data_IF_469816985223
#
_entry.id   IF_469816985223
#
_cell.length_a   1.000
_cell.length_b   1.000
_cell.length_c   1.000
_cell.angle_alpha   90.00
_cell.angle_beta   90.00
_cell.angle_gamma   90.00
#
_symmetry.space_group_name_H-M   'P 1'
#
loop_
_entity.id
_entity.type
_entity.pdbx_description
1 polymer ?
#
# COMPACT_ATOMS: atom_id res chain seq x y z
N UNK A 1 5.24 -7.81 -22.89
CA UNK A 1 6.28 -6.92 -22.92
C UNK A 1 7.36 -7.48 -24.33
N UNK A 2 7.72 -8.90 -24.43
CA UNK A 2 8.26 -9.22 -25.51
C UNK A 2 7.97 -9.03 -27.25
N UNK A 3 6.56 -9.46 -27.35
CA UNK A 3 6.06 -9.88 -28.64
C UNK A 3 5.88 -8.34 -29.32
N UNK A 4 6.07 -7.30 -28.62
CA UNK A 4 5.90 -6.00 -28.61
C UNK A 4 7.18 -5.02 -29.43
N UNK A 5 8.39 -5.32 -28.48
CA UNK A 5 9.60 -4.59 -28.73
C UNK A 5 9.64 -3.30 -28.26
N UNK A 6 8.86 -3.15 -27.21
CA UNK A 6 8.55 -1.97 -26.65
C UNK A 6 9.59 -1.11 -25.60
N UNK A 7 10.39 -2.52 -25.26
CA UNK A 7 11.45 -2.27 -24.51
C UNK A 7 12.41 -2.97 -24.69
N UNK A 8 13.93 -2.44 -24.74
CA UNK A 8 15.15 -3.24 -24.56
C UNK A 8 15.40 -4.49 -23.39
N UNK A 9 16.08 -5.62 -23.68
CA UNK A 9 16.07 -6.68 -22.58
C UNK A 9 16.53 -6.82 -21.43
N UNK A 10 17.58 -5.59 -21.61
CA UNK A 10 18.35 -5.00 -20.45
C UNK A 10 17.22 -4.35 -19.41
N UNK A 11 15.88 -3.59 -19.85
CA UNK A 11 15.50 -3.30 -18.58
C UNK A 11 14.27 -3.82 -18.47
N UNK A 12 13.80 -5.06 -19.58
CA UNK A 12 13.01 -5.85 -18.70
C UNK A 12 13.67 -6.79 -18.08
N UNK A 13 14.74 -7.06 -17.97
CA UNK A 13 15.44 -7.61 -16.86
C UNK A 13 15.53 -7.47 -15.81
N UNK A 14 16.08 -5.61 -15.68
CA UNK A 14 15.69 -5.05 -14.29
C UNK A 14 14.51 -4.51 -13.89
N UNK A 15 13.36 -4.37 -14.75
CA UNK A 15 11.64 -4.40 -14.72
C UNK A 15 11.65 -5.92 -13.85
N UNK A 16 11.57 -6.67 -14.18
CA UNK A 16 11.68 -7.60 -13.50
C UNK A 16 11.78 -8.29 -12.16
N UNK A 17 13.17 -7.87 -12.09
CA UNK A 17 14.21 -7.86 -11.12
C UNK A 17 13.22 -7.39 -9.88
N UNK A 18 13.09 -5.88 -10.03
CA UNK A 18 12.57 -4.89 -9.15
C UNK A 18 11.00 -5.06 -8.59
N UNK A 19 10.11 -5.09 -10.17
CA UNK A 19 8.75 -5.97 -9.95
C UNK A 19 8.72 -7.03 -8.66
N UNK A 20 9.69 -8.26 -9.05
CA UNK A 20 9.48 -9.69 -7.95
C UNK A 20 9.84 -8.77 -6.60
N UNK A 21 10.74 -8.27 -6.37
CA UNK A 21 11.59 -7.79 -5.34
C UNK A 21 10.14 -6.81 -4.74
N UNK A 22 10.25 -5.88 -5.10
CA UNK A 22 8.90 -4.93 -4.41
C UNK A 22 7.57 -5.45 -4.34
N UNK A 23 7.06 -6.55 -5.02
CA UNK A 23 5.84 -7.43 -5.07
C UNK A 23 5.85 -8.45 -3.71
N UNK A 24 7.44 -8.64 -2.93
CA UNK A 24 7.04 -9.16 -1.68
C UNK A 24 6.56 -9.01 -0.78
N UNK A 25 6.57 -7.67 -0.52
CA UNK A 25 5.85 -6.64 0.71
C UNK A 25 4.53 -6.81 0.92
N UNK A 26 3.83 -6.82 -0.56
CA UNK A 26 2.69 -7.11 -1.00
C UNK A 26 2.52 -8.22 -0.52
N UNK A 27 3.11 -9.42 -1.12
CA UNK A 27 2.78 -11.00 -0.64
C UNK A 27 2.98 -11.24 0.33
N UNK A 28 3.64 -10.82 1.12
CA UNK A 28 4.07 -11.40 2.65
C UNK A 28 3.21 -10.88 3.90
N UNK A 29 3.01 -9.30 3.50
CA UNK A 29 2.42 -8.80 4.54
C UNK A 29 1.21 -8.12 4.25
N UNK A 30 1.47 -7.62 3.43
CA UNK A 30 -0.55 -7.35 2.77
C UNK A 30 -1.33 -8.47 2.95
N UNK A 31 -0.91 -8.96 1.58
CA UNK A 31 -2.19 -10.10 1.25
C UNK A 31 -2.57 -11.17 2.43
N UNK A 32 -1.88 -11.44 3.31
CA UNK A 32 -2.31 -12.41 4.51
C UNK A 32 -3.11 -11.92 5.40
N UNK A 33 -3.11 -10.19 5.41
CA UNK A 33 -3.84 -8.87 5.90
C UNK A 33 -5.07 -9.04 5.64
N UNK A 34 -4.80 -8.62 4.18
CA UNK A 34 -6.20 -8.54 3.20
C UNK A 34 -7.35 -10.05 3.20
N UNK A 35 -6.64 -11.53 3.16
CA UNK A 35 -7.22 -12.47 3.23
C UNK A 35 -7.76 -12.78 4.50
N UNK A 36 -6.95 -12.17 6.17
CA UNK A 36 -7.85 -12.42 7.25
C UNK A 36 -8.90 -11.57 7.79
N UNK A 37 -8.57 -10.31 6.88
CA UNK A 37 -9.79 -8.89 7.65
C UNK A 37 -11.55 -9.55 6.25
N UNK A 38 -10.54 -10.03 4.75
CA UNK A 38 -11.57 -10.57 4.66
C UNK A 38 -12.73 -11.37 5.15
N UNK A 39 -12.13 -12.13 5.85
CA UNK A 39 -12.87 -13.50 6.16
C UNK A 39 -13.56 -12.34 7.59
N UNK A 40 -12.87 -12.00 8.12
CA UNK A 40 -13.56 -11.53 9.29
C UNK A 40 -14.66 -10.63 9.58
N UNK A 41 -14.52 -9.75 8.03
CA UNK A 41 -15.87 -8.96 7.28
C UNK A 41 -16.86 -9.80 7.11
N UNK A 42 -16.75 -10.97 6.02
CA UNK A 42 -17.60 -11.79 5.44
C UNK A 42 -18.61 -12.68 6.86
N UNK A 43 -17.92 -12.52 8.01
CA UNK A 43 -18.50 -13.26 9.00
C UNK A 43 -19.48 -11.98 9.98
N UNK A 44 -18.90 -11.31 10.25
CA UNK A 44 -19.39 -10.16 10.96
C UNK A 44 -20.77 -9.42 10.40
N UNK A 45 -20.61 -9.27 8.82
CA UNK A 45 -21.38 -8.53 7.80
C UNK A 45 -22.20 -9.84 7.06
N UNK A 46 -23.37 -9.28 6.90
CA UNK A 46 -24.38 -10.23 6.28
C UNK A 46 -24.81 -9.40 4.64
N UNK A 47 -23.96 -10.04 3.59
CA UNK A 47 -24.03 -9.47 2.24
C UNK A 47 -25.40 -8.90 1.54
N UNK A 48 -26.33 -9.38 1.63
CA UNK A 48 -27.87 -8.90 1.66
C UNK A 48 -28.52 -8.62 2.45
N UNK A 49 -28.05 -7.99 3.61
CA UNK A 49 -28.68 -6.69 4.31
C UNK A 49 -28.17 -5.43 4.70
N UNK A 50 -28.78 -4.32 3.92
CA UNK A 50 -28.27 -3.27 4.15
C UNK A 50 -27.70 -2.72 5.64
N UNK A 51 -27.10 -1.14 6.14
CA UNK A 51 -26.78 -1.07 7.05
C UNK A 51 -27.66 -0.76 8.15
N UNK A 52 -29.19 -0.82 8.08
CA UNK A 52 -29.99 -0.33 8.55
C UNK A 52 -30.58 -1.72 9.10
N UNK A 53 -30.68 -2.98 8.23
CA UNK A 53 -31.58 -4.24 8.80
C UNK A 53 -30.31 -5.02 9.23
N UNK A 54 -28.80 -4.62 9.24
CA UNK A 54 -28.54 -5.26 10.30
C UNK A 54 -28.30 -5.17 11.54
N UNK A 55 -27.61 -6.11 12.37
CA UNK A 55 -27.28 -5.60 13.91
C UNK A 55 -26.26 -4.02 14.28
N UNK A 56 -26.60 -2.94 14.40
CA UNK A 56 -25.95 -1.97 14.52
C UNK A 56 -24.47 -2.03 15.53
N UNK A 57 -24.58 -2.76 16.52
CA UNK A 57 -23.04 -3.66 16.70
C UNK A 57 -22.13 -3.76 15.92
N UNK A 58 -22.72 -5.08 15.08
CA UNK A 58 -21.60 -5.59 14.13
C UNK A 58 -21.32 -4.14 12.50
N UNK A 59 -22.00 -3.45 12.64
CA UNK A 59 -21.82 -2.62 11.55
C UNK A 59 -20.87 -1.82 12.08
N UNK A 60 -20.99 -0.77 13.20
CA UNK A 60 -20.17 -0.39 14.05
C UNK A 60 -18.44 -0.88 14.64
N UNK A 61 -18.52 -2.34 14.89
CA UNK A 61 -17.36 -3.45 14.37
C UNK A 61 -16.43 -3.30 13.29
N UNK A 62 -17.47 -3.61 12.50
CA UNK A 62 -16.59 -3.55 11.04
C UNK A 62 -16.55 -2.09 10.90
N UNK A 63 -16.86 -1.01 10.76
CA UNK A 63 -16.40 0.61 10.82
C UNK A 63 -15.01 0.86 11.32
N UNK A 64 -15.41 0.26 12.78
CA UNK A 64 -13.85 0.53 13.59
C UNK A 64 -12.96 -0.07 13.16
N UNK A 65 -12.94 -1.30 12.79
CA UNK A 65 -11.76 -2.12 12.17
C UNK A 65 -11.12 -1.77 10.88
N UNK A 66 -12.30 -1.03 9.78
CA UNK A 66 -12.14 -1.28 8.87
C UNK A 66 -10.82 0.56 8.57
N UNK A 67 -11.35 1.47 9.90
CA UNK A 67 -10.79 2.63 9.90
C UNK A 67 -9.26 2.89 10.36
N UNK A 68 -9.17 1.85 11.65
CA UNK A 68 -7.78 1.11 11.80
C UNK A 68 -6.87 0.75 10.65
N UNK A 69 -8.07 -0.17 9.96
CA UNK A 69 -6.84 -0.93 9.14
C UNK A 69 -6.35 -0.09 7.72
N UNK A 70 -7.07 0.71 7.54
CA UNK A 70 -7.01 2.19 6.35
C UNK A 70 -6.01 2.85 6.92
N UNK A 71 -6.22 2.85 8.17
CA UNK A 71 -4.90 4.14 8.56
C UNK A 71 -3.46 3.35 8.75
N UNK A 72 -3.56 2.11 9.16
CA UNK A 72 -2.23 1.22 9.44
C UNK A 72 -1.56 0.98 7.64
N UNK A 73 -2.65 0.70 7.09
CA UNK A 73 -2.28 0.26 5.51
C UNK A 73 -1.20 1.44 4.65
N UNK A 74 -2.65 2.75 5.46
CA UNK A 74 -1.63 4.60 5.22
C UNK A 74 -0.06 4.42 5.59
N UNK A 75 -0.19 4.27 6.86
CA UNK A 75 0.98 4.51 7.51
C UNK A 75 2.18 3.55 6.87
N UNK A 76 1.88 2.53 6.87
CA UNK A 76 2.71 1.52 6.56
C UNK A 76 3.24 1.94 4.84
N UNK A 77 2.01 1.97 4.05
CA UNK A 77 2.50 2.46 2.47
C UNK A 77 3.51 3.73 2.39
N UNK A 78 2.64 4.71 3.35
CA UNK A 78 3.38 5.76 3.45
C UNK A 78 5.32 5.97 3.68
N UNK A 79 5.25 4.74 5.29
CA UNK A 79 6.81 4.47 5.41
C UNK A 79 7.84 3.92 4.15
N UNK A 80 6.93 2.88 3.74
CA UNK A 80 7.57 2.26 2.38
C UNK A 80 8.11 3.29 1.27
N UNK A 81 7.34 3.67 1.16
CA UNK A 81 7.48 5.13 -0.04
C UNK A 81 8.48 6.54 0.32
N UNK A 82 7.98 6.61 1.57
CA UNK A 82 9.08 7.65 1.55
C UNK A 82 10.74 7.40 2.17
N UNK A 83 10.98 6.28 2.60
CA UNK A 83 12.22 5.19 2.85
C UNK A 83 12.61 4.82 1.48
N UNK A 84 11.67 4.24 0.96
CA UNK A 84 11.47 3.97 -0.10
C UNK A 84 12.49 4.58 -0.88
N UNK A 85 11.98 5.91 -1.27
CA UNK A 85 12.65 6.72 -2.27
C UNK A 85 13.99 7.03 -2.11
N UNK A 86 14.33 7.43 -0.82
CA UNK A 86 15.82 7.63 -0.42
C UNK A 86 16.56 6.21 -0.56
N UNK A 87 16.34 5.16 -0.30
CA UNK A 87 17.33 4.04 0.00
C UNK A 87 17.06 3.23 -1.28
N UNK A 88 16.52 3.47 -1.84
CA UNK A 88 16.48 2.57 -3.19
C UNK A 88 17.71 2.70 -4.12
N UNK A 89 18.48 3.00 -4.07
CA UNK A 89 20.06 3.16 -4.71
C UNK A 89 20.72 2.19 -3.73
N UNK A 90 20.85 2.57 -2.87
CA UNK A 90 21.40 1.44 -2.11
C UNK A 90 20.99 0.23 -1.23
N UNK A 91 19.64 0.08 -1.73
CA UNK A 91 18.81 -0.96 -1.50
C UNK A 91 19.17 -2.40 -2.50
N UNK A 92 19.66 -1.98 -3.83
CA UNK A 92 19.42 -2.17 -5.26
C UNK A 92 20.96 -2.42 -5.06
N UNK A 93 21.88 -1.50 -4.74
CA UNK A 93 23.24 -2.03 -4.78
C UNK A 93 24.13 -3.25 -3.90
N UNK A 94 23.16 -3.40 -2.75
CA UNK A 94 23.44 -4.18 -1.77
C UNK A 94 22.92 -5.72 -2.43
N UNK A 95 21.37 -5.87 -2.87
CA UNK A 95 21.03 -6.58 -3.69
C UNK A 95 21.72 -7.09 -4.60
N UNK A 96 21.98 -6.32 -5.94
CA UNK A 96 22.43 -6.88 -7.39
C UNK A 96 23.51 -5.89 -7.78
N UNK A 97 24.14 -5.32 -7.20
CA UNK A 97 25.63 -4.45 -6.89
C UNK A 97 25.46 -2.87 -8.43
N UNK A 98 26.44 -3.05 -9.00
CA UNK A 98 26.43 -1.23 -9.83
C UNK A 98 25.37 -2.10 -10.97
N UNK A 99 25.45 -2.88 -11.34
CA UNK A 99 24.26 -3.42 -12.21
C UNK A 99 23.22 -3.27 -12.17
N UNK A 100 22.34 -3.28 -11.05
CA UNK A 100 21.24 -2.83 -10.36
C UNK A 100 21.01 -1.49 -10.00
N UNK A 101 22.19 -0.67 -9.67
CA UNK A 101 22.30 0.71 -8.77
C UNK A 101 22.86 1.67 -9.94
N UNK A 102 23.25 1.46 -10.93
CA UNK A 102 23.77 2.47 -11.67
C UNK A 102 23.00 3.02 -12.84
N UNK A 103 22.10 1.98 -13.02
CA UNK A 103 21.08 1.85 -14.28
C UNK A 103 19.59 2.66 -13.90
N UNK A 104 18.49 2.34 -14.64
CA UNK A 104 17.06 2.50 -14.57
C UNK A 104 16.56 1.61 -12.76
N UNK A 105 17.09 0.84 -12.51
CA UNK A 105 16.39 0.07 -11.08
C UNK A 105 16.37 0.98 -10.04
N UNK A 106 17.08 2.04 -10.02
CA UNK A 106 16.46 2.77 -8.31
C UNK A 106 15.18 3.80 -8.40
N UNK A 107 15.02 4.49 -10.08
CA UNK A 107 13.73 5.04 -10.47
C UNK A 107 12.80 4.13 -10.33
N UNK A 108 12.95 2.81 -11.02
CA UNK A 108 12.02 1.98 -11.27
C UNK A 108 11.64 1.62 -9.26
N UNK A 109 12.42 1.53 -8.68
CA UNK A 109 12.24 0.85 -7.05
C UNK A 109 11.68 2.14 -6.40
N UNK A 110 11.52 3.10 -6.68
CA UNK A 110 11.23 4.46 -6.15
C UNK A 110 9.50 4.29 -7.07
N UNK A 111 9.00 3.99 -7.81
CA UNK A 111 8.49 4.22 -8.64
C UNK A 111 7.64 3.24 -7.85
N UNK A 112 8.12 1.84 -7.66
CA UNK A 112 7.24 1.15 -7.49
C UNK A 112 6.83 0.71 -5.70
N UNK A 113 7.61 1.13 -4.66
CA UNK A 113 7.38 1.83 -3.57
C UNK A 113 6.04 2.88 -3.37
N UNK A 114 6.17 3.90 -4.30
CA UNK A 114 5.04 4.34 -4.91
C UNK A 114 3.65 3.59 -5.14
N UNK A 115 3.83 2.63 -5.61
CA UNK A 115 2.92 1.29 -6.08
C UNK A 115 2.10 0.43 -5.03
N UNK A 116 3.55 0.02 -3.84
CA UNK A 116 3.34 -0.62 -2.78
C UNK A 116 2.48 0.50 -1.92
N UNK A 117 2.34 1.87 -1.52
CA UNK A 117 1.76 2.15 -0.91
C UNK A 117 -0.41 2.17 -1.80
N UNK A 118 -0.67 2.35 -2.87
CA UNK A 118 -1.36 2.27 -3.33
C UNK A 118 -1.99 0.55 -3.27
N UNK A 119 -1.21 -0.31 -3.05
CA UNK A 119 -1.44 -2.02 -3.02
C UNK A 119 -2.21 -1.72 -1.57
N UNK A 120 -1.12 -1.56 -0.73
CA UNK A 120 -1.55 -1.58 0.71
C UNK A 120 -2.79 -1.02 1.15
N UNK A 121 -3.66 0.40 0.76
CA UNK A 121 -5.12 1.00 0.51
C UNK A 121 -5.71 -0.06 0.05
N UNK A 122 -5.39 -0.32 -1.63
CA UNK A 122 -6.21 -1.52 -2.27
C UNK A 122 -6.81 -2.74 -1.63
N UNK A 123 -6.00 -3.47 -0.84
CA UNK A 123 -5.80 -4.67 -0.33
C UNK A 123 -7.04 -4.62 0.83
N UNK A 124 -6.81 -3.43 2.13
CA UNK A 124 -7.74 -3.25 2.86
C UNK A 124 -9.20 -2.44 2.50
N UNK A 125 -9.10 -1.63 1.28
CA UNK A 125 -10.36 -1.52 0.89
C UNK A 125 -11.32 -2.53 0.02
N UNK A 126 -10.95 -3.31 -0.94
CA UNK A 126 -11.63 -4.27 -1.66
C UNK A 126 -11.74 -4.97 -0.65
N UNK A 127 -11.07 -5.53 0.44
CA UNK A 127 -11.08 -7.04 1.13
C UNK A 127 -12.66 -6.69 1.87
N UNK A 128 -12.71 -5.65 2.34
CA UNK A 128 -13.77 -5.01 2.91
C UNK A 128 -15.12 -4.85 1.85
N UNK A 129 -14.95 -3.99 0.92
CA UNK A 129 -16.21 -4.43 -0.21
C UNK A 129 -16.36 -5.45 -0.81
N UNK A 130 -15.33 -6.40 -0.91
CA UNK A 130 -15.90 -7.93 -1.69
C UNK A 130 -16.70 -8.68 -0.46
N UNK A 131 -16.25 -8.65 1.06
CA UNK A 131 -17.18 -9.15 1.98
C UNK A 131 -18.26 -8.42 2.40
N UNK A 132 -18.50 -7.24 1.88
CA UNK A 132 -20.20 -6.64 2.30
C UNK A 132 -21.17 -6.62 1.06
N UNK A 133 -20.40 -6.70 -0.18
CA UNK A 133 -21.06 -6.44 -1.21
C UNK A 133 -22.45 -7.76 -1.74
N UNK A 134 -23.46 -7.63 -1.87
CA UNK A 134 -24.66 -8.62 -2.37
C UNK A 134 -23.83 -9.19 -4.10
N UNK A 135 -24.57 -10.47 -4.38
CA UNK A 135 -24.01 -11.20 -5.40
C UNK A 135 -23.82 -10.13 -6.60
N UNK A 136 -25.01 -9.43 -7.32
CA UNK A 136 -25.07 -8.53 -8.22
C UNK A 136 -24.33 -7.38 -8.14
N UNK A 137 -23.82 -7.16 -6.77
CA UNK A 137 -23.00 -5.77 -6.91
C UNK A 137 -21.83 -6.61 -7.54
N UNK A 138 -21.39 -7.73 -7.16
CA UNK A 138 -20.16 -8.42 -7.45
C UNK A 138 -20.27 -8.52 -8.61
N UNK A 139 -20.95 -9.35 -9.35
CA UNK A 139 -21.29 -9.47 -10.86
C UNK A 139 -20.61 -8.36 -11.33
N UNK A 140 -21.46 -7.24 -11.40
CA UNK A 140 -21.26 -5.49 -11.66
C UNK A 140 -19.85 -5.32 -11.68
N UNK A 141 -19.41 -5.42 -10.41
CA UNK A 141 -17.91 -5.08 -10.11
C UNK A 141 -16.53 -5.98 -10.94
N UNK A 142 -17.05 -7.30 -11.15
CA UNK A 142 -16.24 -7.90 -12.25
C UNK A 142 -16.47 -7.57 -13.70
N UNK A 143 -17.56 -7.22 -14.36
CA UNK A 143 -17.35 -6.93 -15.39
C UNK A 143 -16.93 -4.99 -15.42
N UNK A 144 -16.75 -4.40 -14.24
CA UNK A 144 -16.14 -4.00 -14.57
C UNK A 144 -14.78 -3.61 -14.74
N UNK A 145 -14.28 -4.34 -13.72
CA UNK A 145 -13.06 -4.75 -13.92
C UNK A 145 -12.53 -5.40 -15.35
N UNK A 146 -13.43 -6.14 -15.64
CA UNK A 146 -12.87 -6.71 -16.94
C UNK A 146 -12.79 -5.15 -17.85
N UNK A 147 -13.66 -4.75 -18.18
CA UNK A 147 -13.53 -3.34 -18.78
C UNK A 147 -12.46 -2.77 -18.75
N UNK A 148 -12.19 -2.68 -17.17
CA UNK A 148 -10.72 -1.94 -16.81
C UNK A 148 -9.19 -2.69 -17.10
N UNK A 149 -9.37 -4.04 -17.40
CA UNK A 149 -8.41 -4.98 -18.04
C UNK A 149 -7.97 -4.41 -19.49
N UNK A 150 -9.22 -4.52 -19.98
CA UNK A 150 -8.64 -3.70 -21.81
C UNK A 150 -8.21 -2.52 -21.70
N UNK A 151 -8.74 -1.24 -20.72
CA UNK A 151 -8.30 -0.27 -20.53
C UNK A 151 -6.45 0.07 -20.38
N UNK A 152 -6.38 -1.05 -19.55
CA UNK A 152 -5.11 -1.03 -18.43
C UNK A 152 -3.59 -1.59 -19.65
N UNK A 153 -4.43 -2.70 -20.49
CA UNK A 153 -3.32 -2.91 -21.39
C UNK A 153 -2.85 -1.87 -22.58
N UNK A 154 -3.96 -1.40 -23.04
CA UNK A 154 -3.59 0.06 -23.88
C UNK A 154 -2.88 1.13 -23.03
N UNK A 155 -3.54 1.42 -21.85
CA UNK A 155 -2.82 2.32 -21.00
C UNK A 155 -0.84 1.96 -21.00
N UNK A 156 -1.18 0.82 -20.45
CA UNK A 156 0.43 0.00 -20.25
C UNK A 156 0.88 0.47 -21.58
N UNK A 157 1.08 0.05 -22.60
CA UNK A 157 1.62 0.60 -23.94
C UNK A 157 1.61 1.68 -24.28
N UNK A 158 0.59 2.68 -24.27
CA UNK A 158 0.89 4.05 -24.40
C UNK A 158 2.08 4.34 -23.25
N UNK A 159 2.08 4.62 -21.97
CA UNK A 159 3.04 4.93 -20.95
C UNK A 159 4.61 4.25 -21.22
N UNK A 160 4.54 2.92 -21.39
CA UNK A 160 5.68 2.11 -21.92
C UNK A 160 6.49 3.01 -22.85
N UNK A 161 5.47 2.91 -23.86
CA UNK A 161 6.22 3.72 -25.18
C UNK A 161 6.65 5.18 -24.60
N UNK A 162 5.97 5.64 -24.12
CA UNK A 162 6.66 7.11 -23.67
C UNK A 162 7.79 7.42 -22.49
N UNK A 163 7.57 6.14 -21.62
CA UNK A 163 8.65 6.47 -20.41
C UNK A 163 9.27 5.00 -19.77
N UNK A 164 9.44 4.09 -21.14
CA UNK A 164 10.12 2.74 -20.77
C UNK A 164 9.41 2.20 -19.60
N UNK A 165 10.30 1.26 -18.90
CA UNK A 165 9.61 0.49 -17.54
C UNK A 165 8.95 1.31 -16.57
N UNK A 166 9.40 2.03 -16.78
CA UNK A 166 8.53 3.36 -15.52
C UNK A 166 7.19 3.49 -16.18
N UNK A 167 7.13 3.72 -17.25
CA UNK A 167 5.76 3.81 -17.56
C UNK A 167 5.01 2.95 -17.56
N UNK A 168 5.05 1.19 -16.84
CA UNK A 168 4.16 0.06 -17.17
C UNK A 168 3.82 -0.18 -15.20
N UNK A 169 5.21 1.02 -14.69
CA UNK A 169 4.30 0.48 -13.00
C UNK A 169 3.51 2.09 -13.03
N UNK A 170 3.30 3.03 -13.57
CA UNK A 170 2.62 4.01 -13.76
C UNK A 170 1.36 3.70 -14.24
N UNK A 171 1.11 3.23 -15.00
CA UNK A 171 0.14 2.18 -15.22
C UNK A 171 -0.71 1.28 -14.67
N UNK A 172 0.04 0.45 -13.91
CA UNK A 172 -0.65 0.01 -12.77
C UNK A 172 -0.73 0.68 -11.68
N UNK A 173 -0.20 1.91 -11.32
CA UNK A 173 -0.74 3.29 -10.21
C UNK A 173 -2.43 3.20 -10.43
N UNK A 174 -2.09 3.49 -12.16
CA UNK A 174 -3.24 4.36 -12.17
C UNK A 174 -4.37 3.13 -12.46
N UNK A 175 -4.33 1.76 -12.53
CA UNK A 175 -5.23 0.83 -13.04
C UNK A 175 -5.61 0.92 -11.07
N UNK A 176 -4.66 0.41 -10.34
CA UNK A 176 -5.40 0.93 -8.80
C UNK A 176 -5.67 2.20 -8.44
N UNK A 177 -5.33 3.27 -9.08
CA UNK A 177 -6.31 3.98 -8.45
C UNK A 177 -7.82 4.45 -8.42
N UNK A 178 -8.18 3.90 -9.74
CA UNK A 178 -9.47 3.31 -10.29
C UNK A 178 -9.95 2.45 -9.58
N UNK A 179 -9.25 1.51 -9.08
CA UNK A 179 -9.89 0.47 -8.07
C UNK A 179 -10.14 0.65 -7.12
N UNK A 180 -9.45 1.38 -5.76
CA UNK A 180 -9.14 2.25 -4.72
C UNK A 180 -10.49 3.02 -4.99
N UNK A 181 -10.34 3.76 -5.77
CA UNK A 181 -11.87 4.72 -6.42
C UNK A 181 -13.08 4.14 -6.16
N UNK A 182 -13.18 3.48 -6.66
CA UNK A 182 -14.24 2.13 -6.98
C UNK A 182 -15.13 1.39 -5.43
N UNK A 183 -14.19 0.81 -5.19
CA UNK A 183 -14.26 0.38 -3.40
C UNK A 183 -14.57 1.72 -2.13
N UNK A 184 -14.00 2.93 -2.43
CA UNK A 184 -13.77 4.02 -1.18
C UNK A 184 -15.61 4.35 -1.75
N UNK A 185 -15.76 4.03 -2.92
CA UNK A 185 -17.02 4.62 -3.22
C UNK A 185 -18.21 3.67 -3.12
N UNK A 186 -18.06 2.69 -3.06
CA UNK A 186 -18.87 1.59 -2.34
C UNK A 186 -19.04 2.03 -1.06
N UNK A 187 -17.50 1.89 -0.12
CA UNK A 187 -17.88 2.22 1.42
C UNK A 187 -18.52 3.27 1.68
N UNK A 188 -18.58 4.27 1.18
CA UNK A 188 -19.06 5.99 1.11
C UNK A 188 -20.21 5.43 1.01
N UNK A 189 -21.38 4.65 0.32
CA UNK A 189 -22.67 4.55 0.27
C UNK A 189 -23.52 3.84 1.11
N UNK A 190 -22.61 2.54 1.53
CA UNK A 190 -22.54 1.39 2.66
C UNK A 190 -23.16 2.21 3.64
N UNK A 191 -21.72 3.29 4.12
CA UNK A 191 -21.98 3.92 5.53
C UNK A 191 -23.07 5.14 4.95
N UNK A 192 -23.17 5.74 4.53
CA UNK A 192 -24.11 7.08 3.84
C UNK A 192 -25.52 7.13 5.38
N UNK A 193 -25.62 6.10 5.33
CA UNK A 193 -27.04 6.00 6.22
C UNK A 193 -26.74 5.65 7.70
N UNK A 194 -25.21 5.52 7.74
CA UNK A 194 -25.01 5.49 9.20
C UNK A 194 -24.27 6.21 10.02
N UNK A 195 -24.07 6.83 11.44
CA UNK A 195 -23.47 7.89 12.05
C UNK A 195 -21.21 7.44 11.92
N UNK A 196 -21.30 6.18 11.11
CA UNK A 196 -19.64 5.82 11.10
C UNK A 196 -19.13 6.29 9.77
N UNK A 197 -18.13 6.59 10.08
CA UNK A 197 -17.34 7.18 8.79
C UNK A 197 -15.93 6.72 8.39
N UNK A 198 -15.72 5.57 8.74
CA UNK A 198 -14.75 4.77 8.55
C UNK A 198 -13.17 4.78 7.42
N UNK A 199 -13.87 5.94 6.17
CA UNK A 199 -12.97 6.61 5.45
C UNK A 199 -12.34 7.80 6.11
N UNK A 200 -12.23 7.62 7.37
CA UNK A 200 -11.69 8.61 8.17
C UNK A 200 -10.16 8.58 8.52
N UNK A 201 -9.76 7.21 8.47
CA UNK A 201 -8.57 6.05 8.77
C UNK A 201 -7.65 6.58 7.81
N UNK A 202 -8.24 6.93 6.70
CA UNK A 202 -7.29 7.73 5.12
C UNK A 202 -7.52 9.12 5.49
N UNK A 203 -7.92 10.03 6.77
CA UNK A 203 -7.20 11.24 6.98
C UNK A 203 -5.88 11.27 7.98
N UNK A 204 -4.30 11.00 7.88
CA UNK A 204 -3.78 11.54 9.04
C UNK A 204 -3.92 12.79 9.30
N UNK A 205 -3.32 13.13 10.60
CA UNK A 205 -2.85 14.44 11.45
C UNK A 205 -1.92 15.44 10.62
N UNK A 206 -2.19 16.56 10.72
CA UNK A 206 -1.09 17.48 9.68
C UNK A 206 0.34 17.10 10.42
N UNK A 207 0.41 17.12 11.75
CA UNK A 207 1.55 16.79 11.83
C UNK A 207 2.12 15.49 11.70
N UNK A 208 1.48 14.68 11.86
CA UNK A 208 2.32 13.27 10.90
C UNK A 208 2.55 13.56 9.68
N UNK A 209 1.65 14.27 8.92
CA UNK A 209 2.16 14.15 7.37
C UNK A 209 3.51 15.10 7.38
N UNK A 210 3.16 16.41 8.06
CA UNK A 210 4.71 17.06 8.56
C UNK A 210 6.04 16.25 8.96
N UNK A 211 5.97 15.32 9.77
CA UNK A 211 7.00 14.66 10.10
C UNK A 211 7.28 13.73 8.94
N UNK A 212 6.47 13.14 7.83
CA UNK A 212 6.83 12.17 7.09
C UNK A 212 7.50 13.38 6.04
N UNK A 213 7.18 14.16 5.55
CA UNK A 213 7.80 15.50 4.85
C UNK A 213 9.26 15.59 5.06
N UNK A 214 9.05 16.41 6.26
CA UNK A 214 10.60 16.50 6.99
C UNK A 214 11.70 14.92 6.79
N UNK A 215 10.88 13.84 7.29
CA UNK A 215 11.79 12.71 7.13
C UNK A 215 12.59 12.31 5.79
N UNK A 216 11.64 12.29 4.98
CA UNK A 216 11.38 12.36 3.48
C UNK A 216 12.71 13.50 3.09
N UNK A 217 12.85 14.93 3.40
CA UNK A 217 13.42 15.83 2.94
C UNK A 217 14.96 15.53 3.52
N UNK A 218 15.41 14.63 4.77
CA UNK A 218 16.53 14.69 6.16
C UNK A 218 16.96 13.02 4.72
N UNK A 219 16.14 11.95 5.25
CA UNK A 219 16.68 11.08 3.84
C UNK A 219 17.07 11.26 2.51
N UNK A 220 16.26 11.90 2.04
CA UNK A 220 16.92 12.35 0.47
C UNK A 220 17.88 13.43 0.65
N UNK A 221 17.83 14.44 1.53
CA UNK A 221 19.64 14.95 1.35
C UNK A 221 20.99 13.76 2.13
N UNK A 222 20.46 13.38 2.83
CA UNK A 222 21.16 11.92 3.16
C UNK A 222 21.79 11.21 2.09
N UNK A 223 20.65 10.67 1.26
CA UNK A 223 20.97 9.99 0.02
C UNK A 223 22.16 10.41 -0.76
N UNK A 224 21.82 12.21 -1.11
CA UNK A 224 22.94 12.45 -1.67
C UNK A 224 24.25 13.24 -1.41
N UNK A 225 24.54 13.39 -0.25
CA UNK A 225 25.51 13.69 0.61
C UNK A 225 26.19 12.08 1.46
N UNK A 226 25.29 11.02 1.44
CA UNK A 226 26.27 10.25 2.41
C UNK A 226 26.47 8.77 1.01
N UNK A 227 25.41 8.47 -0.10
CA UNK A 227 25.33 7.61 -0.74
C UNK A 227 26.37 7.65 -1.74
N UNK A 228 26.83 7.12 -2.43
CA UNK A 228 27.49 5.31 -2.26
C UNK A 228 28.76 5.29 -2.94
N UNK A 229 29.28 6.68 -3.24
CA UNK A 229 30.91 6.12 -3.63
C UNK A 229 31.54 6.57 -2.48
N UNK A 230 31.60 6.78 -1.44
CA UNK A 230 31.98 7.30 -0.11
C UNK A 230 32.50 6.33 1.04
N UNK A 231 32.46 5.07 0.73
CA UNK A 231 32.64 4.00 1.40
C UNK A 231 31.64 3.26 2.04
N UNK A 232 32.24 2.43 2.66
CA UNK A 232 31.22 1.84 3.61
C UNK A 232 30.94 2.51 5.18
N UNK A 233 31.50 3.37 5.50
CA UNK A 233 31.13 3.98 6.65
C UNK A 233 30.31 5.61 6.22
N UNK A 234 30.20 5.90 5.26
CA UNK A 234 29.11 7.18 4.40
C UNK A 234 27.50 6.18 4.54
N UNK A 235 27.40 4.99 3.67
CA UNK A 235 26.09 4.42 3.64
C UNK A 235 25.80 3.36 5.13
N UNK A 236 26.62 3.40 5.81
CA UNK A 236 26.00 3.29 7.20
C UNK A 236 25.61 4.31 8.30
N UNK A 237 26.17 5.64 8.55
CA UNK A 237 25.74 6.49 8.45
C UNK A 237 24.91 7.19 7.94
N UNK A 238 24.21 6.94 6.69
CA UNK A 238 22.92 7.22 5.77
C UNK A 238 21.65 6.69 6.55
N UNK A 239 22.52 4.80 6.48
CA UNK A 239 21.24 3.86 7.57
C UNK A 239 21.20 4.71 8.96
N UNK A 240 21.58 4.83 9.73
CA UNK A 240 21.74 5.47 10.82
C UNK A 240 20.75 6.43 10.90
N UNK A 241 20.76 7.43 9.86
CA UNK A 241 19.85 8.86 9.35
C UNK A 241 18.21 7.90 9.21
N UNK A 242 18.44 6.96 8.78
CA UNK A 242 16.98 6.76 8.11
C UNK A 242 16.65 5.94 9.29
N UNK A 243 17.15 5.27 9.98
CA UNK A 243 16.51 4.23 11.49
C UNK A 243 16.08 5.90 12.83
N UNK A 244 16.86 6.31 12.85
CA UNK A 244 16.57 8.13 13.55
C UNK A 244 15.48 8.30 12.83
N UNK A 245 14.95 8.80 11.72
CA UNK A 245 14.08 9.18 11.08
C UNK A 245 12.46 8.39 11.67
N UNK A 246 13.14 7.14 10.97
CA UNK A 246 11.48 6.06 11.21
C UNK A 246 11.17 6.21 12.98
N UNK A 247 12.32 6.03 13.82
CA UNK A 247 11.62 5.90 15.43
C UNK A 247 11.31 7.46 15.36
N UNK A 248 11.75 8.49 15.04
CA UNK A 248 10.60 9.50 14.94
C UNK A 248 9.35 9.37 14.38
N UNK A 249 8.90 9.20 13.37
CA UNK A 249 7.17 8.57 12.77
C UNK A 249 6.76 7.92 13.59
N UNK A 250 7.18 6.74 13.92
CA UNK A 250 7.20 5.52 14.55
C UNK A 250 6.15 6.41 16.38
N UNK A 251 7.36 7.07 16.72
CA UNK A 251 7.06 7.51 18.23
C UNK A 251 5.90 8.83 18.00
N UNK A 252 5.84 9.28 16.87
CA UNK A 252 5.05 10.33 16.06
C UNK A 252 3.61 9.50 16.21
N UNK A 253 3.49 8.30 15.32
CA UNK A 253 2.25 7.76 15.42
C UNK A 253 1.69 7.67 16.44
N UNK A 254 2.39 6.63 17.42
CA UNK A 254 2.05 6.43 18.88
C UNK A 254 1.96 7.44 19.01
N UNK A 255 2.04 8.62 19.26
CA UNK A 255 1.87 9.66 20.30
C UNK A 255 0.53 10.19 20.47
N UNK A 256 0.16 10.61 18.68
CA UNK A 256 -1.02 10.99 17.69
C UNK A 256 -2.19 9.73 17.90
N UNK A 257 -2.16 8.97 17.71
CA UNK A 257 -2.88 7.60 17.47
C UNK A 257 -3.31 6.70 18.53
N UNK A 258 -3.81 7.02 19.55
CA UNK A 258 -4.01 6.25 21.01
C UNK A 258 -5.27 5.43 20.42
N UNK A 259 -6.10 5.76 19.83
CA UNK A 259 -6.81 4.35 19.26
C UNK A 259 -6.22 3.51 18.52
N UNK A 260 -5.61 3.51 17.70
CA UNK A 260 -4.38 2.94 16.85
C UNK A 260 -3.38 1.81 18.03
N UNK A 261 -3.43 2.19 18.73
CA UNK A 261 -2.65 1.54 19.84
C UNK A 261 -3.76 0.84 20.65
N UNK A 262 -4.90 1.30 21.24
CA UNK A 262 -5.73 -0.11 21.42
C UNK A 262 -6.39 -0.95 20.75
N UNK A 263 -6.25 -0.65 19.28
CA UNK A 263 -6.80 -2.06 18.35
C UNK A 263 -5.67 -3.04 17.96
N UNK A 264 -3.82 -2.37 18.11
CA UNK A 264 -2.88 -2.88 18.18
C UNK A 264 -2.67 -4.16 19.35
N UNK A 265 -3.04 -3.53 20.75
CA UNK A 265 -3.07 -4.29 21.73
C UNK A 265 -3.62 -5.62 22.06
N UNK A 266 -5.27 -4.91 21.86
CA UNK A 266 -6.50 -5.98 21.62
C UNK A 266 -6.35 -6.65 20.49
N UNK A 267 -5.76 -6.63 19.62
CA UNK A 267 -5.20 -7.47 18.39
C UNK A 267 -3.87 -8.98 18.94
N UNK A 268 -3.21 -8.40 19.51
CA UNK A 268 -1.95 -8.98 19.97
C UNK A 268 -2.45 -9.92 21.64
N UNK A 269 -3.42 -9.17 22.10
CA UNK A 269 -3.72 -9.58 23.27
C UNK A 269 -4.77 -11.25 23.39
N UNK A 270 -5.14 -10.91 21.92
CA UNK A 270 -6.42 -11.77 21.72
C UNK A 270 -5.53 -13.09 20.41
N UNK A 271 -4.56 -13.76 20.49
CA UNK A 271 -4.42 -15.18 20.48
C UNK A 271 -4.82 -16.15 20.88
N UNK A 272 -5.52 -16.48 22.27
CA UNK A 272 -5.95 -16.87 22.67
C UNK A 272 -7.66 -17.32 23.26
N UNK A 273 -8.55 -17.53 22.53
CA UNK A 273 -9.91 -18.03 22.54
C UNK A 273 -10.20 -18.93 21.09
N UNK A 274 -9.56 -19.65 20.85
CA UNK A 274 -10.09 -20.74 20.36
C UNK A 274 -9.57 -22.42 20.56
N UNK A 275 -10.49 -22.38 21.83
CA UNK A 275 -10.05 -23.68 22.40
C UNK A 275 -11.08 -23.67 23.52
N UNK A 276 -12.68 -23.77 23.56
CA UNK A 276 -13.05 -24.39 24.26
C UNK A 276 -14.93 -24.91 23.19
N UNK A 277 -14.89 -25.90 23.24
CA UNK A 277 -15.79 -26.70 22.81
C UNK A 277 -16.89 -26.46 21.76
#
# INVERSE_FOLDING_TARGET
MTFLNVLNFGDQGVYDIVNNLGSLVARLIFQPIEESFYIFFAKVLEREKGTTLQKQEDVTMAAVVLESLLKLALLAGLTITVFGFAYSQLALDIYGGTMLSSGSGPVLLRFYCLYVLLLAINGVTECFTFAAMTKEEVDRYNFTMLALSSSFLVLSYLLTRWCGSVGFILANCFNMGIRITQSLRFIHHYYQGSPHRPLAGLLLSPVLLGVFALSGGITGISEVFLCCERGWLARLAHIVVGCFCLGVILGQAFSTETKLIHFLRSSVECPRLNGQK
#
